data_IF_791032440898
#
_entry.id   IF_791032440898
#
_cell.length_a   1.000
_cell.length_b   1.000
_cell.length_c   1.000
_cell.angle_alpha   90.00
_cell.angle_beta   90.00
_cell.angle_gamma   90.00
#
_symmetry.space_group_name_H-M   'P 1'
#
loop_
_entity.id
_entity.type
_entity.pdbx_description
1 polymer ?
#
# COMPACT_ATOMS: atom_id res chain seq x y z
N UNK A 1 -35.17 -35.67 -1.38
CA UNK A 1 -33.92 -35.38 -1.14
C UNK A 1 -33.19 -34.37 -1.95
N UNK A 2 -33.80 -32.95 -1.50
CA UNK A 2 -33.44 -31.75 -1.30
C UNK A 2 -31.61 -31.45 -1.33
N UNK A 3 -30.36 -31.14 -1.67
CA UNK A 3 -29.52 -31.12 -1.53
C UNK A 3 -29.65 -28.65 -1.06
N UNK A 4 -29.20 -28.65 -0.60
CA UNK A 4 -28.99 -27.40 0.01
C UNK A 4 -28.08 -26.44 -0.52
N UNK A 5 -28.17 -25.25 -0.81
CA UNK A 5 -27.15 -23.92 -1.25
C UNK A 5 -25.75 -24.04 -0.77
N UNK A 6 -24.50 -23.83 -1.25
CA UNK A 6 -23.17 -24.09 -0.88
C UNK A 6 -23.01 -22.39 -1.13
N UNK A 7 -23.49 -21.59 -1.33
CA UNK A 7 -23.36 -20.35 -1.80
C UNK A 7 -23.00 -19.30 0.10
N UNK A 8 -23.61 -19.40 0.99
CA UNK A 8 -23.61 -18.55 1.59
C UNK A 8 -22.04 -18.64 2.77
N UNK A 9 -21.26 -19.34 2.39
CA UNK A 9 -20.26 -19.66 3.29
C UNK A 9 -18.78 -18.57 2.84
N UNK A 10 -18.75 -18.36 1.46
CA UNK A 10 -17.60 -17.68 1.15
C UNK A 10 -17.70 -15.99 1.36
N UNK A 11 -18.90 -15.66 1.49
CA UNK A 11 -18.77 -13.90 1.34
C UNK A 11 -18.70 -13.69 3.09
N UNK A 12 -19.59 -14.20 3.71
CA UNK A 12 -18.98 -14.16 5.64
C UNK A 12 -17.82 -14.99 5.66
N UNK A 13 -16.66 -15.72 5.31
CA UNK A 13 -15.59 -16.04 5.08
C UNK A 13 -14.74 -14.66 5.00
N UNK A 14 -14.68 -13.79 3.59
CA UNK A 14 -14.25 -13.00 3.84
C UNK A 14 -14.21 -11.43 4.23
N UNK A 15 -15.47 -11.27 4.80
CA UNK A 15 -15.87 -10.37 5.54
C UNK A 15 -15.22 -10.39 6.80
N UNK A 16 -14.91 -11.77 7.94
CA UNK A 16 -14.73 -11.83 9.14
C UNK A 16 -13.60 -11.56 9.02
N UNK A 17 -12.24 -11.83 7.87
CA UNK A 17 -10.76 -11.99 7.94
C UNK A 17 -10.51 -10.24 7.57
N UNK A 18 -11.53 -9.07 7.87
CA UNK A 18 -10.92 -8.18 7.41
C UNK A 18 -11.67 -6.63 8.34
N UNK A 19 -11.92 -8.14 9.61
CA UNK A 19 -12.61 -6.88 10.62
C UNK A 19 -11.15 -7.41 10.90
N UNK A 20 -10.62 -5.88 11.80
CA UNK A 20 -9.98 -5.52 12.57
C UNK A 20 -10.42 -5.37 14.17
N UNK A 21 -10.26 -6.56 14.69
CA UNK A 21 -10.99 -7.54 16.34
C UNK A 21 -10.11 -6.11 16.86
N UNK A 22 -9.70 -5.05 17.33
CA UNK A 22 -9.17 -4.86 18.12
C UNK A 22 -9.40 -4.82 19.56
N UNK A 23 -9.05 -5.96 20.51
CA UNK A 23 -9.51 -5.99 21.85
C UNK A 23 -8.12 -6.21 22.64
N UNK A 24 -8.15 -5.55 23.90
CA UNK A 24 -7.21 -5.99 24.61
C UNK A 24 -6.20 -4.93 24.52
N UNK A 25 -6.16 -4.10 26.23
CA UNK A 25 -5.47 -2.89 26.19
C UNK A 25 -4.11 -3.40 26.47
N UNK A 26 -3.00 -3.31 25.59
CA UNK A 26 -1.81 -3.21 25.31
C UNK A 26 -1.68 -2.12 24.50
N UNK A 27 -0.53 -1.16 24.99
CA UNK A 27 0.13 -0.02 23.71
C UNK A 27 0.60 -0.36 22.44
N UNK A 28 0.21 -1.63 22.30
CA UNK A 28 0.61 -2.34 20.69
C UNK A 28 0.33 -1.47 19.17
N UNK A 29 1.34 -0.73 19.10
CA UNK A 29 1.66 -0.02 17.80
C UNK A 29 0.75 -1.13 16.86
N UNK A 30 -0.07 0.08 15.94
CA UNK A 30 -1.07 -0.03 15.17
C UNK A 30 -0.59 -0.34 13.83
N UNK A 31 -1.39 -0.93 12.87
CA UNK A 31 -0.83 -1.47 11.52
C UNK A 31 -1.85 -1.00 10.55
N UNK A 32 -1.16 -0.58 9.34
CA UNK A 32 -2.04 0.13 8.16
C UNK A 32 -2.74 0.95 8.42
N UNK A 33 -2.64 2.15 9.64
CA UNK A 33 -2.95 3.26 9.89
C UNK A 33 -3.35 4.43 8.71
N UNK A 34 -4.84 4.68 8.63
CA UNK A 34 -5.16 5.59 7.51
C UNK A 34 -4.50 6.72 7.79
N UNK A 35 -3.98 7.72 7.25
CA UNK A 35 -3.45 9.18 8.02
C UNK A 35 -3.69 10.15 6.54
N UNK A 36 -4.35 11.49 7.03
CA UNK A 36 -3.48 12.47 6.08
C UNK A 36 -2.79 12.55 6.03
N UNK A 37 -1.87 13.54 5.25
CA UNK A 37 -0.18 13.58 4.96
C UNK A 37 0.13 14.83 6.06
N UNK A 38 -1.00 15.74 6.34
CA UNK A 38 -0.89 16.69 7.97
C UNK A 38 -0.10 16.19 8.74
N UNK A 39 -0.85 14.77 9.00
CA UNK A 39 -0.98 14.23 10.44
C UNK A 39 0.10 13.22 10.59
N UNK A 40 0.61 12.41 9.25
CA UNK A 40 1.66 12.07 9.15
C UNK A 40 3.16 13.20 9.35
N UNK A 41 3.11 14.16 8.73
CA UNK A 41 4.34 15.35 9.08
C UNK A 41 4.04 15.90 10.59
N UNK A 42 3.14 15.35 11.12
CA UNK A 42 3.05 15.32 12.67
C UNK A 42 3.64 14.48 13.36
N UNK A 43 3.92 13.20 13.27
CA UNK A 43 4.28 12.17 13.20
C UNK A 43 5.75 12.41 14.36
N UNK A 44 5.87 12.13 15.32
CA UNK A 44 7.26 11.61 16.10
C UNK A 44 7.93 10.61 16.45
N UNK A 45 8.99 10.58 16.48
CA UNK A 45 9.86 9.26 16.69
C UNK A 45 9.72 8.41 18.10
N UNK A 46 9.68 7.56 18.30
CA UNK A 46 9.41 6.66 19.83
C UNK A 46 10.64 6.20 20.17
N UNK A 47 11.39 6.10 21.56
CA UNK A 47 12.62 5.50 21.39
C UNK A 47 12.84 3.89 20.75
N UNK A 48 11.79 3.29 20.02
CA UNK A 48 11.98 2.18 18.87
C UNK A 48 12.12 2.97 17.44
N UNK A 49 13.01 2.30 16.71
CA UNK A 49 13.37 3.24 15.53
C UNK A 49 11.57 2.85 14.55
N UNK A 50 11.12 1.66 14.75
CA UNK A 50 10.23 1.45 14.30
C UNK A 50 8.68 1.47 14.90
N UNK A 51 8.77 2.31 15.94
CA UNK A 51 7.25 2.66 16.28
C UNK A 51 7.56 4.13 16.07
N UNK A 52 6.01 5.06 15.61
CA UNK A 52 5.77 6.40 15.86
C UNK A 52 4.66 6.90 16.75
N UNK A 53 4.69 7.98 17.25
CA UNK A 53 3.67 8.52 17.70
C UNK A 53 2.77 9.63 16.70
N UNK A 54 1.38 9.41 16.58
CA UNK A 54 0.98 10.08 16.01
C UNK A 54 -0.36 10.99 17.08
N UNK A 55 -0.81 12.18 16.82
CA UNK A 55 -1.64 12.68 17.67
C UNK A 55 -1.52 13.12 18.62
N UNK A 56 -0.15 13.57 18.99
CA UNK A 56 0.17 13.87 20.20
C UNK A 56 0.21 13.26 20.93
N UNK A 57 0.63 11.59 20.66
CA UNK A 57 1.03 10.71 21.89
C UNK A 57 -0.20 9.28 21.74
N UNK A 58 -1.17 10.23 21.58
CA UNK A 58 -2.63 9.34 21.84
C UNK A 58 -2.83 7.78 20.76
N UNK A 59 -1.97 7.73 19.65
CA UNK A 59 -1.75 6.85 19.47
C UNK A 59 0.22 5.81 18.76
N UNK A 60 0.06 5.23 19.17
CA UNK A 60 1.17 4.20 18.59
C UNK A 60 1.20 3.63 17.21
N UNK A 61 1.68 3.91 16.12
CA UNK A 61 1.93 3.11 14.94
C UNK A 61 3.31 2.48 14.20
N UNK A 62 2.86 1.69 13.60
CA UNK A 62 4.47 0.94 12.48
C UNK A 62 4.15 1.34 10.90
N UNK A 63 2.76 1.69 10.64
CA UNK A 63 2.94 1.63 8.97
C UNK A 63 1.49 2.58 9.02
N UNK A 64 1.55 3.12 8.01
CA UNK A 64 0.45 3.78 7.43
C UNK A 64 0.05 3.61 5.68
N UNK A 65 -1.15 4.03 5.66
CA UNK A 65 -1.81 4.22 4.68
C UNK A 65 -2.23 5.17 3.96
N UNK A 66 -2.13 5.98 3.09
CA UNK A 66 -1.96 7.32 2.49
C UNK A 66 -2.99 6.89 1.02
N UNK A 67 -3.79 8.14 0.78
CA UNK A 67 -4.61 8.01 -1.09
C UNK A 67 -3.51 9.53 -1.23
N UNK A 68 -2.79 9.32 -2.42
CA UNK A 68 -2.40 10.85 -2.65
C UNK A 68 -1.98 11.18 -4.09
N UNK A 69 -2.17 12.39 -4.97
CA UNK A 69 -1.49 12.66 -6.14
C UNK A 69 -0.18 12.64 -6.31
N UNK A 70 0.47 12.25 -7.47
CA UNK A 70 1.60 12.65 -6.96
C UNK A 70 2.11 14.05 -7.70
N UNK A 71 2.53 14.95 -7.56
CA UNK A 71 2.92 16.01 -7.65
C UNK A 71 4.40 16.40 -8.12
N UNK A 72 5.24 15.50 -7.76
CA UNK A 72 6.75 15.77 -7.88
C UNK A 72 6.98 14.05 -8.22
N UNK A 73 8.41 14.11 -9.32
CA UNK A 73 8.76 12.85 -9.46
C UNK A 73 10.16 12.68 -10.18
N UNK A 74 11.27 12.17 -9.24
CA UNK A 74 12.73 12.69 -9.14
C UNK A 74 13.12 11.07 -9.33
N UNK A 75 14.25 10.42 -10.44
CA UNK A 75 14.35 9.61 -11.12
C UNK A 75 15.73 9.28 -10.52
N UNK A 76 15.97 8.04 -9.74
CA UNK A 76 16.98 7.62 -9.29
C UNK A 76 18.30 7.75 -9.96
N UNK A 77 19.54 8.39 -9.50
CA UNK A 77 20.47 7.92 -10.45
C UNK A 77 21.02 6.56 -10.16
N UNK A 78 21.70 5.62 -10.92
CA UNK A 78 22.23 4.40 -11.05
C UNK A 78 23.09 3.99 -9.84
N UNK A 79 22.93 5.20 -8.84
CA UNK A 79 24.02 4.66 -7.38
C UNK A 79 22.84 4.85 -6.55
N UNK A 80 21.76 5.26 -6.46
CA UNK A 80 20.59 5.61 -5.56
C UNK A 80 19.52 4.28 -5.99
N UNK A 81 19.38 3.35 -5.20
CA UNK A 81 18.34 2.36 -5.53
C UNK A 81 16.97 2.70 -5.42
N UNK A 82 16.62 4.02 -4.88
CA UNK A 82 15.11 4.17 -4.22
C UNK A 82 14.80 5.36 -5.07
N UNK A 83 13.27 5.26 -5.74
CA UNK A 83 12.34 6.23 -6.48
C UNK A 83 12.37 7.30 -5.34
N UNK A 84 12.18 8.40 -5.94
CA UNK A 84 11.75 9.63 -4.99
C UNK A 84 10.60 10.85 -5.52
N UNK A 85 9.23 10.76 -4.69
CA UNK A 85 8.38 11.59 -5.64
C UNK A 85 7.79 12.27 -4.66
N UNK A 86 6.96 13.49 -5.05
CA UNK A 86 6.38 14.18 -3.96
C UNK A 86 4.86 13.77 -4.39
N UNK A 87 4.07 13.96 -3.51
CA UNK A 87 2.42 13.61 -2.89
C UNK A 87 1.81 14.56 -2.38
N UNK A 88 1.05 14.56 -2.69
CA UNK A 88 -0.22 16.03 -2.28
C UNK A 88 -1.68 15.47 -1.95
N UNK A 89 -1.86 15.47 -0.61
CA UNK A 89 -3.51 14.50 -0.46
C UNK A 89 -4.18 16.06 -0.13
N UNK A 90 -3.71 16.90 -0.61
CA UNK A 90 -4.54 18.31 -0.01
C UNK A 90 -4.61 18.76 1.38
N UNK A 91 -3.90 18.54 2.22
CA UNK A 91 -3.51 18.62 3.67
C UNK A 91 -2.10 19.04 3.74
N UNK A 92 -1.39 18.35 2.81
CA UNK A 92 0.22 18.80 3.27
C UNK A 92 0.77 17.77 1.65
N UNK A 93 2.05 18.58 1.11
CA UNK A 93 2.92 17.71 0.51
C UNK A 93 4.11 16.79 0.82
N UNK A 94 4.39 15.91 0.96
CA UNK A 94 5.23 14.77 1.15
C UNK A 94 6.12 14.16 0.40
N UNK A 95 7.45 13.99 0.56
CA UNK A 95 8.49 13.52 -0.03
C UNK A 95 7.98 11.99 0.14
N UNK A 96 7.88 11.26 -0.48
CA UNK A 96 7.55 9.82 -0.13
C UNK A 96 8.98 8.76 -1.48
N UNK A 97 10.05 8.02 -0.71
CA UNK A 97 10.54 7.18 -0.94
C UNK A 97 10.36 5.71 -1.24
N UNK A 98 10.66 4.97 -2.63
CA UNK A 98 9.84 3.60 -2.96
C UNK A 98 10.89 3.26 -3.00
N UNK A 99 12.01 1.88 -2.50
CA UNK A 99 12.81 0.91 -2.99
C UNK A 99 12.56 0.60 -4.19
N UNK A 100 13.89 0.68 -5.44
CA UNK A 100 13.96 -0.52 -6.26
C UNK A 100 13.99 -1.60 -6.13
N UNK A 101 13.45 -2.67 -6.66
CA UNK A 101 13.49 -4.53 -6.61
C UNK A 101 13.67 -4.75 -7.67
N UNK A 102 15.00 -4.25 -8.04
CA UNK A 102 15.28 -4.96 -9.71
C UNK A 102 15.23 -6.29 -9.94
N UNK A 103 16.00 -7.03 -8.29
CA UNK A 103 16.43 -8.67 -8.55
C UNK A 103 14.87 -9.24 -8.30
N UNK A 104 14.03 -8.86 -7.32
CA UNK A 104 12.60 -9.14 -7.61
C UNK A 104 11.70 -9.01 -9.07
N UNK A 105 12.41 -7.78 -9.65
CA UNK A 105 11.61 -7.59 -10.83
C UNK A 105 12.20 -8.63 -11.87
N UNK A 106 13.84 -8.66 -11.99
CA UNK A 106 14.16 -10.39 -12.88
C UNK A 106 13.78 -11.53 -12.34
N UNK A 107 13.24 -11.78 -11.40
CA UNK A 107 12.91 -13.08 -10.83
C UNK A 107 11.39 -12.90 -11.24
N UNK A 108 10.67 -12.16 -11.16
CA UNK A 108 9.33 -12.34 -12.01
C UNK A 108 9.30 -12.41 -13.09
N UNK A 109 10.34 -11.88 -13.50
CA UNK A 109 10.79 -11.74 -15.43
C UNK A 109 10.71 -13.45 -15.54
N UNK A 110 11.76 -13.95 -14.74
CA UNK A 110 12.37 -15.09 -15.06
C UNK A 110 10.90 -16.29 -14.70
N UNK A 111 10.42 -16.13 -13.67
CA UNK A 111 9.11 -16.85 -13.74
C UNK A 111 7.91 -16.87 -14.78
N UNK A 112 8.14 -16.25 -15.16
CA UNK A 112 7.04 -15.17 -16.42
C UNK A 112 7.30 -16.25 -17.73
N UNK A 113 8.96 -16.03 -18.19
CA UNK A 113 9.23 -17.09 -19.11
C UNK A 113 8.87 -18.64 -19.17
N UNK A 114 9.12 -19.34 -17.89
CA UNK A 114 8.88 -20.26 -17.48
C UNK A 114 7.58 -20.84 -17.67
N UNK A 115 6.74 -19.80 -17.11
CA UNK A 115 5.55 -20.44 -17.54
C UNK A 115 5.04 -20.21 -18.81
N UNK A 116 5.04 -19.06 -19.41
CA UNK A 116 5.08 -18.89 -20.81
C UNK A 116 5.57 -20.59 -21.43
N UNK A 117 6.96 -21.38 -21.63
CA UNK A 117 7.73 -21.89 -22.15
C UNK A 117 6.27 -23.33 -21.43
N UNK A 118 5.99 -23.55 -20.12
CA UNK A 118 4.53 -24.52 -20.09
C UNK A 118 3.40 -24.51 -20.55
N UNK A 119 3.28 -23.47 -21.27
CA UNK A 119 1.89 -23.04 -21.71
C UNK A 119 1.84 -23.61 -23.16
N UNK A 120 3.23 -23.19 -23.61
CA UNK A 120 3.18 -24.00 -25.26
C UNK A 120 2.81 -25.66 -25.27
N UNK A 121 3.49 -26.40 -23.87
CA UNK A 121 3.65 -27.59 -24.25
C UNK A 121 2.05 -28.29 -23.32
N UNK A 122 0.76 -27.16 -23.40
CA UNK A 122 -0.20 -27.67 -24.01
C UNK A 122 -0.82 -28.42 -22.30
N UNK A 123 0.08 -28.39 -20.95
CA UNK A 123 -0.56 -28.68 -19.82
C UNK A 123 -1.31 -27.61 -19.14
N UNK A 124 -2.23 -27.95 -18.42
CA UNK A 124 -3.06 -27.14 -17.33
C UNK A 124 -3.11 -25.90 -17.72
N UNK A 125 -3.70 -25.37 -18.99
CA UNK A 125 -3.59 -23.81 -19.43
C UNK A 125 -3.94 -23.43 -18.15
N UNK A 126 -5.51 -23.49 -18.06
CA UNK A 126 -6.07 -22.52 -16.76
C UNK A 126 -5.50 -22.16 -15.67
N UNK A 127 -4.79 -22.54 -14.96
CA UNK A 127 -3.53 -22.62 -13.91
C UNK A 127 -2.63 -21.38 -14.45
N UNK A 128 -2.20 -21.91 -15.52
CA UNK A 128 -0.95 -21.38 -16.16
C UNK A 128 -1.21 -19.83 -16.28
N UNK A 129 -2.85 -19.95 -17.23
CA UNK A 129 -2.77 -18.48 -17.20
C UNK A 129 -3.41 -17.65 -15.97
N UNK A 130 -3.98 -18.33 -15.14
CA UNK A 130 -3.89 -17.38 -13.33
C UNK A 130 -2.48 -16.48 -13.39
N UNK A 131 -1.74 -17.30 -12.83
CA UNK A 131 -0.48 -17.51 -12.99
C UNK A 131 0.46 -16.42 -13.35
N UNK A 132 0.19 -16.47 -14.86
CA UNK A 132 0.61 -15.67 -15.61
C UNK A 132 0.10 -14.18 -15.35
N UNK A 133 -1.51 -14.15 -15.33
CA UNK A 133 -1.84 -12.86 -15.08
C UNK A 133 -1.35 -12.46 -13.88
N UNK A 134 -1.13 -12.94 -12.77
CA UNK A 134 -0.41 -13.13 -11.44
C UNK A 134 0.80 -12.35 -11.67
N UNK A 135 1.69 -13.24 -12.44
CA UNK A 135 2.82 -12.51 -12.39
C UNK A 135 3.21 -10.76 -13.07
N UNK A 136 2.12 -10.89 -14.29
CA UNK A 136 2.01 -9.35 -14.53
C UNK A 136 1.45 -8.34 -14.24
N UNK A 137 0.91 -8.82 -13.06
CA UNK A 137 -0.17 -7.83 -11.89
C UNK A 137 1.47 -7.53 -10.83
N UNK A 138 1.65 -8.28 -10.59
CA UNK A 138 3.15 -8.62 -9.63
C UNK A 138 4.24 -7.48 -10.10
N UNK A 139 4.61 -8.05 -11.52
CA UNK A 139 5.71 -7.01 -12.16
C UNK A 139 4.97 -5.58 -11.73
N UNK A 140 3.87 -5.19 -12.00
CA UNK A 140 3.38 -3.69 -12.18
C UNK A 140 3.52 -3.33 -10.97
N UNK A 141 3.30 -3.87 -9.84
CA UNK A 141 3.47 -3.33 -8.49
C UNK A 141 4.46 -3.34 -8.08
N UNK A 142 5.53 -4.01 -8.82
CA UNK A 142 7.00 -4.19 -8.31
C UNK A 142 8.06 -2.81 -8.53
N UNK A 143 7.55 -2.32 -9.81
CA UNK A 143 8.37 -1.43 -10.67
C UNK A 143 7.29 -0.28 -10.77
N UNK A 144 8.13 0.96 -9.88
CA UNK A 144 7.84 1.89 -9.42
C UNK A 144 7.93 3.15 -10.57
N UNK A 145 8.68 2.87 -11.87
CA UNK A 145 9.07 3.62 -12.55
C UNK A 145 8.05 3.99 -13.20
N UNK A 146 6.71 3.05 -13.27
CA UNK A 146 5.30 3.31 -13.80
C UNK A 146 4.60 4.82 -13.33
N UNK A 147 4.64 5.48 -12.11
CA UNK A 147 4.48 6.31 -11.09
C UNK A 147 4.85 7.47 -11.77
N UNK A 148 3.26 8.28 -12.34
CA UNK A 148 3.73 9.58 -13.06
C UNK A 148 3.25 10.59 -12.54
N UNK A 149 3.62 11.42 -12.95
CA UNK A 149 3.06 12.77 -12.32
C UNK A 149 1.39 12.89 -12.74
N UNK A 150 0.66 13.68 -11.25
CA UNK A 150 -0.61 13.81 -11.74
C UNK A 150 -1.60 12.10 -11.54
N UNK A 151 -0.65 10.63 -11.18
CA UNK A 151 -1.24 9.44 -10.76
C UNK A 151 -2.03 9.77 -9.75
N UNK A 152 -3.04 9.44 -9.20
CA UNK A 152 -3.47 9.21 -7.86
C UNK A 152 -2.70 7.66 -7.10
N UNK A 153 -2.20 7.47 -6.10
CA UNK A 153 -1.70 6.39 -5.26
C UNK A 153 -1.93 5.94 -4.47
N UNK A 154 -2.36 5.07 -3.69
CA UNK A 154 -2.36 4.11 -2.81
C UNK A 154 -1.32 4.15 -2.26
N UNK A 155 -0.53 4.30 -0.91
CA UNK A 155 0.59 4.07 -0.48
C UNK A 155 0.63 3.10 0.88
N UNK A 156 1.39 1.80 1.11
CA UNK A 156 1.52 1.63 2.28
C UNK A 156 2.68 1.83 2.57
N UNK A 157 3.15 1.85 3.76
CA UNK A 157 4.67 2.44 4.15
C UNK A 157 4.35 2.91 5.82
N UNK A 158 5.61 3.47 6.15
CA UNK A 158 6.32 4.31 6.94
C UNK A 158 6.28 5.71 7.17
N UNK A 159 6.49 6.32 7.84
CA UNK A 159 6.99 7.61 8.35
C UNK A 159 8.39 6.81 8.72
N UNK A 160 9.71 8.01 7.79
CA UNK A 160 10.66 7.84 8.25
C UNK A 160 11.17 9.10 8.64
N UNK A 161 12.09 9.61 9.38
CA UNK A 161 13.02 10.75 9.69
C UNK A 161 14.24 10.60 8.91
N UNK A 162 14.80 12.01 8.60
CA UNK A 162 16.22 12.02 8.22
C UNK A 162 16.20 13.31 8.19
N UNK A 163 17.18 13.79 9.32
CA UNK A 163 17.92 15.35 9.45
C UNK A 163 16.53 16.22 9.22
N UNK A 164 15.74 15.44 10.77
CA UNK A 164 14.37 16.66 10.97
C UNK A 164 13.04 16.81 9.71
N UNK A 165 13.83 16.08 8.69
CA UNK A 165 12.71 16.05 7.76
C UNK A 165 11.62 14.38 7.91
N UNK A 166 10.32 14.82 8.11
CA UNK A 166 10.11 13.53 7.77
C UNK A 166 9.33 13.10 6.50
N UNK A 167 9.26 12.15 6.20
CA UNK A 167 9.24 11.44 4.73
C UNK A 167 7.80 10.04 4.57
N UNK A 168 7.79 9.69 3.74
CA UNK A 168 6.98 8.01 3.78
C UNK A 168 8.42 7.57 3.05
N UNK A 169 8.66 5.65 3.68
CA UNK A 169 8.92 4.99 3.03
C UNK A 169 7.82 3.93 2.45
N UNK A 170 7.97 3.90 1.68
CA UNK A 170 6.70 2.90 0.81
C UNK A 170 6.77 1.76 1.05
N UNK A 171 6.68 0.62 1.25
CA UNK A 171 6.71 -0.77 1.14
C UNK A 171 6.26 -1.24 -0.18
N UNK A 172 4.60 -0.52 -0.18
CA UNK A 172 3.89 -1.34 -1.31
C UNK A 172 3.08 -0.35 -2.04
N UNK A 173 2.37 -0.31 -3.11
CA UNK A 173 1.85 1.04 -3.75
C UNK A 173 0.91 0.65 -5.05
N UNK A 174 -0.03 0.89 -5.11
CA UNK A 174 -1.08 0.94 -6.29
C UNK A 174 -1.78 2.40 -7.05
N UNK A 175 -1.44 2.35 -8.25
CA UNK A 175 -1.92 3.57 -9.11
C UNK A 175 -3.83 3.06 -9.01
N UNK A 176 -4.10 4.36 -8.47
CA UNK A 176 -5.62 4.56 -8.66
C UNK A 176 -5.77 4.86 -10.09
N UNK A 177 -5.93 3.73 -11.32
CA UNK A 177 -6.56 4.12 -11.97
C UNK A 177 -7.63 4.42 -12.88
N UNK A 178 -8.44 4.76 -11.80
CA UNK A 178 -9.84 4.84 -12.21
C UNK A 178 -10.17 6.18 -12.53
N UNK A 179 -11.06 6.44 -13.83
CA UNK A 179 -11.44 7.78 -14.14
C UNK A 179 -12.36 8.72 -13.41
N UNK A 180 -13.05 7.49 -12.62
CA UNK A 180 -14.18 8.21 -11.26
C UNK A 180 -13.25 8.38 -9.95
N UNK A 181 -13.54 9.52 -9.27
CA UNK A 181 -13.27 9.35 -7.73
C UNK A 181 -13.44 8.42 -6.66
N UNK A 182 -14.15 7.17 -7.40
CA UNK A 182 -14.66 6.80 -6.02
C UNK A 182 -13.66 5.89 -5.24
N UNK A 183 -12.47 5.32 -5.65
CA UNK A 183 -11.63 5.06 -4.68
C UNK A 183 -11.22 6.07 -3.44
N UNK A 184 -11.00 7.33 -4.34
CA UNK A 184 -10.64 8.12 -3.41
C UNK A 184 -11.78 8.90 -2.22
N UNK A 185 -13.21 9.05 -2.90
CA UNK A 185 -14.02 8.85 -1.89
C UNK A 185 -13.90 7.98 -0.59
N UNK A 186 -14.18 6.87 -1.22
CA UNK A 186 -14.65 5.52 -0.13
C UNK A 186 -12.82 5.53 0.58
N UNK A 187 -11.63 5.84 0.22
CA UNK A 187 -10.65 6.07 1.12
C UNK A 187 -11.00 7.23 1.92
N UNK A 188 -11.57 8.66 1.90
CA UNK A 188 -11.98 9.40 2.41
C UNK A 188 -12.80 9.19 4.00
N UNK A 189 -14.31 8.35 3.30
CA UNK A 189 -15.24 7.77 4.24
C UNK A 189 -14.53 6.92 5.16
N UNK A 190 -13.69 6.03 4.91
CA UNK A 190 -12.85 5.16 6.03
C UNK A 190 -11.56 6.22 6.59
N UNK A 191 -11.04 7.05 6.55
CA UNK A 191 -10.60 8.42 7.30
C UNK A 191 -11.67 9.25 7.89
N UNK A 192 -12.33 9.53 7.59
CA UNK A 192 -13.40 10.15 8.32
C UNK A 192 -14.17 9.16 9.51
N UNK A 193 -14.58 8.40 9.58
CA UNK A 193 -14.75 7.17 10.49
C UNK A 193 -13.61 6.60 11.41
N UNK A 194 -12.64 6.76 10.82
CA UNK A 194 -11.17 6.39 11.43
C UNK A 194 -10.73 7.64 12.49
N UNK A 195 -11.33 8.97 12.03
CA UNK A 195 -10.54 10.40 12.52
C UNK A 195 -11.81 10.64 13.96
N UNK A 196 -12.96 9.93 13.29
CA UNK A 196 -14.24 10.02 13.99
C UNK A 196 -14.02 9.05 15.56
N UNK A 197 -13.24 7.97 15.33
CA UNK A 197 -13.47 7.07 16.56
C UNK A 197 -12.24 7.34 17.42
N UNK A 198 -11.63 7.97 16.51
CA UNK A 198 -10.11 8.42 17.60
C UNK A 198 -10.65 9.82 18.26
N UNK A 199 -11.38 10.84 17.99
CA UNK A 199 -11.69 12.29 18.46
C UNK A 199 -12.96 12.54 19.04
N UNK A 200 -13.61 11.04 19.50
CA UNK A 200 -14.61 10.66 20.11
C UNK A 200 -14.59 10.71 21.55
#
# INVERSE_FOLDING_TARGET
MSKPDSNESLETEFSTKCSLKILGKENKPMEFVPLLLRDVRQCKLTSSPSIFEAFSGSILLRTIVVHARVVGKILPSKKNGQYRFEIDDNTAVMTLFVPRRSDDILEVQRLHYEVTARMLCKQQKEPLKALQRLLVKTRKQLDPSRISVGNKIFIFGRPSFFHDHISICGFSWEIDEGPSRIMEMAFKDELIEWYTKKYS
#
